data_IF_091930202840
#
_entry.id   IF_091930202840
#
_cell.length_a   1.000
_cell.length_b   1.000
_cell.length_c   1.000
_cell.angle_alpha   90.00
_cell.angle_beta   90.00
_cell.angle_gamma   90.00
#
_symmetry.space_group_name_H-M   'P 1'
#
loop_
_entity.id
_entity.type
_entity.pdbx_description
1 polymer ?
#
# COMPACT_ATOMS: atom_id res chain seq x y z
N UNK A 1 -9.61 25.27 45.58
CA UNK A 1 -9.87 23.75 47.04
C UNK A 1 -11.35 23.53 46.36
N UNK A 2 -12.15 24.42 46.08
CA UNK A 2 -13.65 24.17 46.33
C UNK A 2 -13.86 24.08 44.66
N UNK A 3 -13.04 24.36 43.77
CA UNK A 3 -13.61 23.69 42.67
C UNK A 3 -12.63 22.61 42.23
N UNK A 4 -11.81 22.42 42.68
CA UNK A 4 -10.51 21.49 42.81
C UNK A 4 -11.73 19.89 43.09
N UNK A 5 -11.83 20.24 44.09
CA UNK A 5 -12.22 18.87 44.50
C UNK A 5 -13.85 18.75 44.52
N UNK A 6 -14.85 19.33 43.43
CA UNK A 6 -15.32 19.31 42.71
C UNK A 6 -15.21 18.48 41.66
N UNK A 7 -14.00 19.15 40.85
CA UNK A 7 -13.19 18.26 39.76
C UNK A 7 -13.07 16.97 39.70
N UNK A 8 -12.62 16.49 40.81
CA UNK A 8 -12.25 15.14 41.08
C UNK A 8 -13.08 14.27 41.68
N UNK A 9 -14.40 15.28 42.69
CA UNK A 9 -15.29 14.15 42.26
C UNK A 9 -16.25 13.61 41.44
N UNK A 10 -16.29 14.70 40.35
CA UNK A 10 -16.87 14.19 39.13
C UNK A 10 -16.11 13.77 38.39
N UNK A 11 -14.87 13.03 38.33
CA UNK A 11 -14.32 13.08 37.15
C UNK A 11 -14.56 11.09 36.61
N UNK A 12 -15.41 10.67 37.07
CA UNK A 12 -15.65 9.38 37.01
C UNK A 12 -17.04 9.55 36.61
N UNK A 13 -18.19 10.39 36.28
CA UNK A 13 -19.57 10.83 35.91
C UNK A 13 -19.34 12.20 34.82
N UNK A 14 -18.33 12.54 34.46
CA UNK A 14 -18.83 13.39 33.96
C UNK A 14 -17.03 14.50 33.50
N UNK A 15 -16.36 13.58 33.08
CA UNK A 15 -14.92 13.33 32.63
C UNK A 15 -13.94 14.61 32.16
N UNK A 16 -14.93 14.79 31.17
CA UNK A 16 -15.49 16.81 30.55
C UNK A 16 -15.09 17.61 31.00
N UNK A 17 -15.47 17.78 32.33
CA UNK A 17 -15.73 18.63 33.44
C UNK A 17 -14.23 18.25 34.02
N UNK A 18 -13.54 17.84 34.54
CA UNK A 18 -11.93 17.46 35.20
C UNK A 18 -11.05 17.56 33.77
N UNK A 19 -11.15 17.02 32.98
CA UNK A 19 -10.35 17.70 31.46
C UNK A 19 -10.33 19.47 31.41
N UNK A 20 -11.45 19.97 31.29
CA UNK A 20 -11.42 21.35 31.27
C UNK A 20 -11.12 22.21 32.20
N UNK A 21 -11.21 21.56 33.23
CA UNK A 21 -10.76 22.28 34.76
C UNK A 21 -9.15 22.24 34.57
N UNK A 22 -8.26 20.97 34.50
CA UNK A 22 -6.92 20.53 33.68
C UNK A 22 -6.69 21.58 32.80
N UNK A 23 -7.26 21.26 31.86
CA UNK A 23 -6.53 22.85 30.53
C UNK A 23 -6.11 23.77 30.59
N UNK A 24 -7.40 24.97 32.26
CA UNK A 24 -6.98 25.74 32.23
C UNK A 24 -5.57 26.35 32.76
N UNK A 25 -5.24 25.18 33.48
CA UNK A 25 -3.75 25.14 34.07
C UNK A 25 -2.63 24.51 33.25
N UNK A 26 -3.12 24.00 32.19
CA UNK A 26 -1.96 23.73 31.03
C UNK A 26 -1.34 24.75 30.21
N UNK A 27 -1.89 25.41 30.34
CA UNK A 27 -1.85 26.76 29.29
C UNK A 27 -0.75 28.18 30.24
N UNK A 28 -0.04 27.59 30.72
CA UNK A 28 1.21 28.09 31.42
C UNK A 28 2.45 27.74 30.51
N UNK A 29 2.51 27.83 29.14
CA UNK A 29 3.66 27.96 28.70
C UNK A 29 4.41 29.28 29.21
N UNK A 30 5.03 28.89 30.41
CA UNK A 30 6.05 30.00 30.63
C UNK A 30 7.20 29.85 29.56
N UNK A 31 7.69 31.27 28.93
CA UNK A 31 9.19 30.62 28.52
C UNK A 31 9.92 29.66 29.25
N UNK A 32 10.89 29.08 28.37
CA UNK A 32 11.84 28.46 29.45
C UNK A 32 12.88 29.42 30.03
N UNK A 33 12.86 29.23 31.35
CA UNK A 33 13.19 30.75 32.30
C UNK A 33 14.66 30.66 32.37
N UNK A 34 15.03 31.97 32.27
CA UNK A 34 16.87 32.41 32.91
C UNK A 34 17.46 30.87 32.62
N UNK A 35 18.37 30.45 31.98
CA UNK A 35 18.81 29.11 31.73
C UNK A 35 20.30 29.90 33.22
N UNK A 36 20.66 29.05 33.78
CA UNK A 36 21.71 28.84 34.90
C UNK A 36 23.27 28.44 34.05
N UNK A 37 23.86 28.96 33.54
CA UNK A 37 25.47 28.19 33.52
C UNK A 37 26.01 27.61 34.16
N UNK A 38 27.41 26.60 34.07
CA UNK A 38 27.56 25.22 34.57
C UNK A 38 28.66 26.67 36.20
N UNK A 39 28.50 27.66 35.55
CA UNK A 39 29.63 29.31 36.19
C UNK A 39 28.71 29.94 37.15
N UNK A 40 27.00 29.47 37.24
CA UNK A 40 26.57 29.85 37.83
C UNK A 40 25.78 31.76 37.49
N UNK A 41 25.92 32.09 36.55
CA UNK A 41 25.85 33.19 35.85
C UNK A 41 23.95 32.82 34.86
N UNK A 42 22.79 33.98 35.09
CA UNK A 42 21.77 33.57 34.57
C UNK A 42 21.70 34.38 33.36
N UNK A 43 21.36 33.59 32.11
CA UNK A 43 21.13 33.96 30.85
C UNK A 43 19.57 34.17 30.57
N UNK A 44 19.38 35.20 30.34
CA UNK A 44 17.96 35.67 29.66
C UNK A 44 18.06 35.98 28.36
N UNK A 45 18.98 36.02 27.19
CA UNK A 45 18.96 36.09 25.50
C UNK A 45 18.73 34.51 25.36
N UNK A 46 17.50 35.01 24.03
CA UNK A 46 17.12 33.46 23.55
C UNK A 46 18.05 32.86 22.63
N UNK A 47 19.05 33.86 22.74
CA UNK A 47 19.93 32.78 21.56
C UNK A 47 21.24 32.23 22.12
N UNK A 48 21.31 33.16 23.42
CA UNK A 48 22.45 32.13 24.33
C UNK A 48 21.37 30.96 25.29
N UNK A 49 20.40 31.50 25.55
CA UNK A 49 19.73 30.30 26.01
C UNK A 49 19.65 29.38 25.12
N UNK A 50 19.53 29.21 23.51
CA UNK A 50 19.40 28.06 22.74
C UNK A 50 20.65 27.40 22.58
N UNK A 51 21.96 27.99 23.00
CA UNK A 51 23.14 27.83 22.62
C UNK A 51 23.62 26.81 23.66
N UNK A 52 23.37 27.42 25.23
CA UNK A 52 23.51 26.58 26.38
C UNK A 52 22.29 24.98 26.13
N UNK A 53 21.41 24.83 25.91
CA UNK A 53 20.61 24.01 25.05
C UNK A 53 21.01 22.96 24.32
N UNK A 54 21.47 23.48 22.89
CA UNK A 54 22.24 22.30 22.16
C UNK A 54 23.54 22.01 22.78
N UNK A 55 24.41 23.00 23.47
CA UNK A 55 25.54 22.22 24.22
C UNK A 55 25.23 20.99 25.33
N UNK A 56 24.04 21.14 25.80
CA UNK A 56 23.50 20.59 27.22
C UNK A 56 23.16 18.93 26.48
N UNK A 57 22.21 19.33 25.49
CA UNK A 57 21.52 18.00 24.68
C UNK A 57 23.03 17.09 23.66
N UNK A 58 23.91 17.93 23.63
CA UNK A 58 25.54 17.47 22.95
C UNK A 58 26.12 16.45 23.70
N UNK A 59 25.94 16.74 24.97
CA UNK A 59 26.49 16.19 26.16
C UNK A 59 26.19 14.90 26.44
N UNK A 60 25.29 14.83 26.48
CA UNK A 60 23.99 13.36 26.43
C UNK A 60 24.35 12.80 25.51
N UNK A 61 25.08 12.64 24.37
CA UNK A 61 25.07 11.81 23.38
C UNK A 61 26.13 11.10 23.72
N UNK A 62 26.43 9.74 24.00
CA UNK A 62 27.05 8.76 23.47
C UNK A 62 27.82 8.80 21.89
N UNK A 63 28.97 8.80 22.61
CA UNK A 63 30.24 8.44 20.80
C UNK A 63 29.91 6.97 20.73
N UNK A 64 29.58 6.77 19.46
CA UNK A 64 29.24 5.67 18.66
C UNK A 64 30.59 4.59 18.53
N UNK A 65 30.32 3.45 18.96
CA UNK A 65 31.44 2.74 18.80
C UNK A 65 31.91 2.53 17.33
N UNK A 66 33.54 2.57 17.49
CA UNK A 66 33.82 2.77 16.42
C UNK A 66 33.64 1.43 15.32
N UNK A 67 33.91 0.31 16.15
CA UNK A 67 33.09 -0.92 15.54
C UNK A 67 32.17 -0.72 14.57
N UNK A 68 31.47 0.15 14.81
CA UNK A 68 30.02 -0.05 13.77
C UNK A 68 30.11 0.87 12.97
N UNK A 69 31.25 2.08 13.34
CA UNK A 69 31.06 2.93 12.05
C UNK A 69 30.60 2.26 10.52
N UNK A 70 30.30 2.63 9.58
CA UNK A 70 30.05 2.20 8.37
C UNK A 70 31.46 3.12 7.33
N UNK A 71 32.47 2.14 7.25
CA UNK A 71 33.44 2.77 6.27
C UNK A 71 33.23 2.73 4.99
N UNK A 72 31.79 2.29 4.76
CA UNK A 72 31.73 2.61 3.25
C UNK A 72 30.38 2.08 2.53
N UNK A 73 29.17 2.79 2.47
CA UNK A 73 27.50 2.25 2.08
C UNK A 73 27.53 1.12 0.83
N UNK A 74 28.28 1.40 -0.34
CA UNK A 74 28.65 0.43 -1.09
C UNK A 74 28.59 -0.96 -0.49
N UNK A 75 29.51 -1.08 0.51
CA UNK A 75 30.25 -2.81 1.42
C UNK A 75 28.89 -2.77 2.49
N UNK A 76 28.49 -2.08 2.79
CA UNK A 76 27.25 -2.00 3.86
C UNK A 76 26.06 -2.33 3.60
N UNK A 77 25.61 -1.59 2.65
CA UNK A 77 24.62 -2.42 1.65
C UNK A 77 24.16 -3.39 0.83
N UNK A 78 25.81 -3.84 0.07
CA UNK A 78 25.54 -4.87 -0.60
C UNK A 78 26.85 -5.99 0.19
N UNK A 79 26.36 -6.46 1.22
CA UNK A 79 27.65 -7.67 1.51
C UNK A 79 27.53 -8.72 0.44
N UNK A 80 28.75 -9.17 0.36
CA UNK A 80 29.09 -10.48 -0.75
C UNK A 80 28.08 -11.47 0.14
N UNK A 81 27.28 -12.41 -1.14
CA UNK A 81 26.45 -13.49 -1.08
C UNK A 81 27.05 -14.14 0.09
N UNK A 82 27.51 -14.06 1.12
CA UNK A 82 27.35 -15.20 2.18
C UNK A 82 26.38 -16.17 2.93
N UNK A 83 26.28 -17.52 2.78
CA UNK A 83 25.39 -18.38 3.25
C UNK A 83 24.47 -18.00 3.85
N UNK A 84 23.37 -17.89 3.70
CA UNK A 84 22.14 -17.89 4.36
C UNK A 84 21.90 -17.69 6.03
N UNK A 85 22.70 -16.70 6.48
CA UNK A 85 22.06 -16.39 7.45
C UNK A 85 21.06 -16.32 8.36
N UNK A 86 20.84 -17.41 9.51
CA UNK A 86 19.73 -18.62 9.81
C UNK A 86 18.49 -17.38 10.54
N UNK A 87 18.88 -16.07 10.88
CA UNK A 87 18.57 -14.95 11.23
C UNK A 87 17.39 -14.29 10.83
N UNK A 88 18.13 -14.24 9.28
CA UNK A 88 17.31 -13.14 8.04
C UNK A 88 15.82 -13.79 7.87
N UNK A 89 14.76 -13.31 8.53
CA UNK A 89 13.51 -13.35 8.13
C UNK A 89 13.09 -13.54 6.61
N UNK A 90 12.79 -14.76 6.17
CA UNK A 90 12.22 -15.05 4.84
C UNK A 90 10.98 -14.77 5.13
N UNK A 91 10.15 -15.17 5.41
CA UNK A 91 8.49 -15.26 5.23
C UNK A 91 7.98 -15.64 6.39
N UNK A 92 7.35 -14.76 7.07
CA UNK A 92 6.21 -15.15 8.29
C UNK A 92 4.84 -15.77 7.25
N UNK A 93 4.63 -17.11 7.90
CA UNK A 93 3.54 -18.21 7.12
C UNK A 93 2.51 -17.36 8.36
N UNK A 94 0.93 -17.05 7.78
CA UNK A 94 0.20 -16.97 8.66
C UNK A 94 -1.08 -17.92 7.67
N UNK A 95 -1.35 -18.43 9.16
CA UNK A 95 -2.79 -19.74 9.05
C UNK A 95 -4.08 -18.63 8.73
N UNK A 96 -4.87 -19.10 8.21
CA UNK A 96 -6.45 -18.68 7.84
C UNK A 96 -7.35 -18.41 9.19
N UNK A 97 -6.75 -18.98 10.16
CA UNK A 97 -6.99 -18.41 11.73
C UNK A 97 -6.03 -16.99 12.00
N UNK A 98 -5.36 -17.13 11.76
CA UNK A 98 -4.55 -15.81 12.22
C UNK A 98 -5.36 -14.76 11.50
N UNK A 99 -5.86 -14.78 10.05
CA UNK A 99 -6.19 -13.72 9.61
C UNK A 99 -7.84 -13.90 10.03
N UNK A 100 -8.76 -14.29 10.40
CA UNK A 100 -9.72 -14.43 10.95
C UNK A 100 -9.26 -13.76 12.27
N UNK A 101 -8.74 -14.03 13.32
CA UNK A 101 -8.26 -13.38 14.88
C UNK A 101 -7.93 -11.88 14.39
N UNK A 102 -7.45 -11.45 13.99
CA UNK A 102 -7.09 -10.10 13.09
C UNK A 102 -8.26 -9.43 12.56
N UNK A 103 -8.77 -10.07 11.75
CA UNK A 103 -10.21 -9.38 11.71
C UNK A 103 -11.13 -8.85 12.98
N UNK A 104 -11.43 -9.90 13.58
CA UNK A 104 -12.22 -10.10 14.41
C UNK A 104 -11.66 -9.08 15.90
N UNK A 105 -10.58 -8.66 16.06
CA UNK A 105 -10.02 -7.37 16.62
C UNK A 105 -10.29 -6.41 16.09
N UNK A 106 -10.66 -6.10 15.02
CA UNK A 106 -11.54 -4.75 14.50
C UNK A 106 -12.64 -4.18 14.99
N UNK A 107 -12.96 -2.74 15.72
CA UNK A 107 -13.81 -2.45 16.05
C UNK A 107 -15.27 -2.24 15.67
N UNK A 108 -16.28 -3.23 15.49
CA UNK A 108 -17.48 -3.04 14.67
C UNK A 108 -17.73 -2.27 14.11
N UNK A 109 -18.14 -0.72 15.14
CA UNK A 109 -18.61 0.14 14.79
C UNK A 109 -17.34 1.45 13.98
N UNK A 110 -16.32 0.73 13.83
CA UNK A 110 -15.30 2.29 12.60
C UNK A 110 -15.87 2.47 11.91
N UNK A 111 -15.29 3.79 11.47
CA UNK A 111 -15.48 4.58 10.79
C UNK A 111 -15.36 4.01 9.16
N UNK A 112 -16.02 3.26 8.03
CA UNK A 112 -15.09 2.79 6.70
C UNK A 112 -13.62 3.97 6.36
N UNK A 113 -13.09 3.13 5.35
CA UNK A 113 -11.66 3.70 5.23
C UNK A 113 -12.11 4.10 3.92
N UNK A 114 -11.26 4.73 3.18
CA UNK A 114 -11.07 5.84 1.61
C UNK A 114 -11.59 4.26 1.10
N UNK A 115 -12.14 3.54 1.26
CA UNK A 115 -12.20 1.83 0.45
C UNK A 115 -14.06 2.27 0.77
N UNK A 116 -14.53 3.08 1.71
CA UNK A 116 -15.90 2.96 1.97
C UNK A 116 -16.58 1.41 2.32
N UNK A 117 -15.74 0.32 2.95
CA UNK A 117 -15.99 -0.84 3.65
C UNK A 117 -16.41 -0.66 4.96
N UNK A 118 -17.37 -0.75 5.74
CA UNK A 118 -17.39 -0.92 6.92
C UNK A 118 -17.19 -1.74 7.41
N UNK A 119 -16.71 -1.86 8.96
CA UNK A 119 -16.35 -2.78 9.72
C UNK A 119 -16.52 -4.09 9.82
N UNK A 120 -17.72 -4.23 9.98
CA UNK A 120 -19.12 -4.73 10.05
C UNK A 120 -19.34 -5.87 9.03
N UNK A 121 -18.59 -4.85 7.88
CA UNK A 121 -18.81 -5.76 6.99
C UNK A 121 -17.84 -6.94 6.45
N UNK A 122 -16.35 -6.52 7.49
CA UNK A 122 -15.42 -7.20 7.43
C UNK A 122 -15.62 -8.69 8.44
N UNK A 123 -16.28 -7.96 9.39
CA UNK A 123 -16.26 -8.77 10.44
C UNK A 123 -17.02 -10.30 10.16
N UNK A 124 -17.95 -9.78 9.00
CA UNK A 124 -19.33 -10.80 8.87
C UNK A 124 -18.54 -11.29 7.46
N UNK A 125 -17.70 -10.90 6.64
CA UNK A 125 -17.26 -11.63 5.84
C UNK A 125 -15.88 -12.48 5.64
N UNK A 126 -15.43 -12.60 7.71
CA UNK A 126 -14.00 -12.92 8.00
C UNK A 126 -13.58 -14.30 6.90
N UNK A 127 -14.72 -15.19 7.17
CA UNK A 127 -14.35 -16.47 6.89
C UNK A 127 -14.02 -17.21 5.08
N UNK A 128 -14.79 -15.90 4.40
CA UNK A 128 -14.51 -15.82 2.74
C UNK A 128 -12.90 -15.05 2.85
N UNK A 129 -12.92 -13.81 3.24
CA UNK A 129 -11.81 -13.28 3.39
C UNK A 129 -9.98 -14.14 4.10
N UNK A 130 -10.68 -14.69 5.02
CA UNK A 130 -9.71 -15.58 5.78
C UNK A 130 -8.99 -16.75 4.41
N UNK A 131 -9.96 -17.21 4.01
CA UNK A 131 -9.47 -18.40 2.82
C UNK A 131 -8.01 -16.93 1.72
N UNK A 132 -6.75 -17.86 1.65
CA UNK A 132 -6.22 -16.58 0.85
C UNK A 132 -7.29 -16.60 -0.51
N UNK A 133 -7.42 -15.47 -1.07
CA UNK A 133 -8.06 -15.36 -2.59
C UNK A 133 -7.11 -16.63 -2.92
N UNK A 134 -7.95 -17.78 -4.04
CA UNK A 134 -7.14 -18.52 -4.53
C UNK A 134 -6.34 -18.05 -5.69
N UNK A 135 -4.92 -18.21 -5.60
CA UNK A 135 -3.62 -17.75 -6.10
C UNK A 135 -4.41 -18.30 -7.41
N UNK A 136 -5.32 -18.63 -7.84
CA UNK A 136 -6.35 -19.33 -9.27
C UNK A 136 -7.71 -18.09 -9.22
N UNK A 137 -7.45 -17.27 -8.74
CA UNK A 137 -8.39 -16.30 -9.98
C UNK A 137 -7.56 -15.97 -11.24
N UNK A 138 -6.34 -16.39 -11.44
CA UNK A 138 -5.53 -16.32 -12.60
C UNK A 138 -5.46 -17.74 -12.91
N UNK A 139 -5.83 -18.73 -12.55
CA UNK A 139 -6.46 -20.07 -13.21
C UNK A 139 -7.49 -20.10 -14.17
N UNK A 140 -7.18 -19.38 -15.05
CA UNK A 140 -7.59 -19.71 -16.51
C UNK A 140 -6.66 -20.68 -16.91
N UNK A 141 -6.84 -21.83 -17.62
CA UNK A 141 -6.43 -23.10 -17.65
C UNK A 141 -6.03 -22.38 -19.15
N UNK A 142 -4.73 -23.02 -19.58
CA UNK A 142 -4.49 -22.63 -21.14
C UNK A 142 -5.17 -23.81 -21.94
N UNK A 143 -6.20 -23.32 -22.72
CA UNK A 143 -6.57 -24.11 -24.17
C UNK A 143 -5.58 -24.39 -25.46
N UNK A 144 -5.15 -25.11 -25.54
CA UNK A 144 -4.15 -25.70 -26.98
C UNK A 144 -5.04 -26.14 -27.83
N UNK A 145 -4.77 -25.51 -29.18
CA UNK A 145 -5.27 -26.31 -30.50
C UNK A 145 -4.09 -26.09 -31.68
N UNK A 146 -3.96 -26.81 -32.25
CA UNK A 146 -2.67 -27.04 -33.24
C UNK A 146 -2.74 -26.12 -34.09
N UNK A 147 -3.66 -25.69 -34.43
CA UNK A 147 -4.16 -24.59 -35.63
C UNK A 147 -3.83 -22.90 -35.11
N UNK A 148 -4.28 -22.73 -33.94
CA UNK A 148 -4.57 -21.65 -33.56
C UNK A 148 -3.59 -21.06 -32.30
N UNK A 149 -2.77 -22.11 -32.05
CA UNK A 149 -2.30 -21.83 -30.90
C UNK A 149 -2.73 -21.63 -29.25
N UNK A 150 -1.61 -21.78 -28.51
CA UNK A 150 -2.49 -21.33 -26.73
C UNK A 150 -3.44 -20.01 -26.84
N UNK A 151 -4.69 -20.36 -26.12
CA UNK A 151 -5.63 -19.36 -25.58
C UNK A 151 -6.08 -19.37 -24.41
N UNK A 152 -6.96 -18.72 -23.74
CA UNK A 152 -7.70 -18.44 -22.49
C UNK A 152 -9.41 -18.28 -22.75
N UNK A 153 -9.81 -19.01 -21.89
CA UNK A 153 -11.06 -18.59 -22.08
C UNK A 153 -12.12 -17.96 -21.42
N UNK A 154 -12.51 -16.78 -21.86
CA UNK A 154 -13.37 -15.99 -21.24
C UNK A 154 -14.67 -16.21 -20.49
N UNK A 155 -14.43 -15.87 -19.19
CA UNK A 155 -15.94 -16.11 -18.30
C UNK A 155 -16.86 -15.27 -18.32
N UNK A 156 -17.73 -15.39 -18.71
CA UNK A 156 -18.95 -14.65 -19.63
C UNK A 156 -19.67 -14.57 -18.26
N UNK A 157 -19.79 -12.80 -18.40
CA UNK A 157 -20.58 -12.41 -16.67
C UNK A 157 -22.16 -12.97 -17.01
N UNK A 158 -22.62 -13.60 -15.77
CA UNK A 158 -23.93 -14.06 -15.78
C UNK A 158 -24.87 -13.44 -16.72
N UNK A 159 -25.57 -13.75 -17.45
CA UNK A 159 -27.01 -13.46 -18.35
C UNK A 159 -28.09 -12.45 -17.68
N UNK A 160 -28.20 -12.96 -16.47
CA UNK A 160 -29.42 -12.14 -15.68
C UNK A 160 -28.84 -11.10 -14.40
N UNK A 161 -27.42 -10.79 -14.53
CA UNK A 161 -27.00 -10.04 -13.00
C UNK A 161 -27.36 -8.64 -13.96
N UNK A 162 -27.68 -7.33 -13.06
CA UNK A 162 -27.80 -6.36 -13.13
C UNK A 162 -26.51 -5.75 -13.80
N UNK A 163 -26.85 -4.64 -14.29
CA UNK A 163 -26.18 -3.87 -15.50
C UNK A 163 -24.82 -3.41 -14.97
N UNK A 164 -25.20 -2.99 -13.26
CA UNK A 164 -24.09 -2.11 -12.87
C UNK A 164 -22.77 -3.96 -12.38
N UNK A 165 -23.36 -4.36 -11.93
CA UNK A 165 -22.47 -5.76 -12.21
C UNK A 165 -22.17 -6.19 -13.77
N UNK A 166 -22.44 -6.42 -14.06
CA UNK A 166 -22.38 -6.70 -15.64
C UNK A 166 -20.62 -5.75 -16.14
N UNK A 167 -21.18 -4.43 -15.39
CA UNK A 167 -20.24 -3.35 -16.27
C UNK A 167 -19.02 -3.45 -15.25
N UNK A 168 -18.84 -3.98 -14.17
CA UNK A 168 -17.95 -4.00 -12.92
C UNK A 168 -17.03 -5.53 -13.37
N UNK A 169 -17.87 -6.60 -13.62
CA UNK A 169 -17.08 -8.18 -13.93
C UNK A 169 -16.63 -7.39 -15.58
N UNK A 170 -17.17 -6.94 -16.47
CA UNK A 170 -16.30 -7.04 -17.54
C UNK A 170 -15.47 -5.86 -17.56
N UNK A 171 -15.41 -5.12 -16.82
CA UNK A 171 -13.99 -4.12 -16.60
C UNK A 171 -13.08 -5.01 -15.95
N UNK A 172 -13.17 -6.20 -15.26
CA UNK A 172 -12.53 -6.76 -14.48
C UNK A 172 -11.08 -7.83 -15.16
N UNK A 173 -9.68 -8.09 -14.40
CA UNK A 173 -8.84 -8.41 -15.16
C UNK A 173 -9.18 -9.57 -15.92
N UNK A 174 -9.87 -10.92 -14.96
CA UNK A 174 -9.83 -12.72 -15.61
C UNK A 174 -10.82 -11.79 -16.67
N UNK A 175 -11.92 -11.36 -17.04
CA UNK A 175 -12.30 -10.82 -18.15
C UNK A 175 -11.70 -10.22 -19.56
N UNK A 176 -11.11 -9.10 -18.97
CA UNK A 176 -10.19 -7.98 -20.07
C UNK A 176 -8.90 -8.86 -20.75
N UNK A 177 -7.96 -9.99 -19.28
CA UNK A 177 -7.02 -10.77 -19.80
C UNK A 177 -7.02 -11.61 -20.81
N UNK A 178 -7.96 -12.36 -21.07
CA UNK A 178 -7.97 -13.57 -22.16
C UNK A 178 -8.38 -13.14 -23.06
N UNK A 179 -8.75 -11.70 -23.12
CA UNK A 179 -9.35 -11.13 -24.24
C UNK A 179 -7.94 -10.35 -24.79
N UNK A 180 -7.41 -9.69 -23.69
CA UNK A 180 -5.83 -8.57 -24.54
C UNK A 180 -5.02 -9.98 -25.17
N UNK A 181 -4.56 -11.34 -24.50
CA UNK A 181 -3.70 -12.46 -24.76
C UNK A 181 -4.38 -12.86 -25.96
N UNK A 182 -5.25 -13.32 -26.47
CA UNK A 182 -6.00 -13.93 -27.40
C UNK A 182 -5.76 -13.14 -28.63
N UNK A 183 -5.20 -11.92 -29.11
CA UNK A 183 -5.42 -10.71 -29.70
C UNK A 183 -3.71 -10.83 -30.06
N UNK A 184 -2.90 -11.10 -29.43
CA UNK A 184 -1.93 -11.29 -29.83
C UNK A 184 -1.39 -12.45 -30.63
N UNK A 185 -0.30 -12.13 -31.57
CA UNK A 185 -0.03 -13.42 -32.36
C UNK A 185 0.96 -15.11 -31.80
N UNK A 186 -0.09 -15.78 -32.13
CA UNK A 186 0.62 -17.10 -31.86
C UNK A 186 1.95 -17.64 -31.12
N UNK A 187 3.21 -16.83 -31.90
CA UNK A 187 4.75 -16.02 -31.57
C UNK A 187 4.58 -16.21 -30.18
N UNK A 188 4.10 -15.23 -29.79
CA UNK A 188 4.03 -14.52 -28.52
C UNK A 188 3.16 -15.31 -27.33
N UNK A 189 2.14 -15.71 -27.72
CA UNK A 189 1.41 -16.58 -27.18
C UNK A 189 1.94 -17.91 -27.10
N UNK A 190 2.56 -18.75 -27.62
CA UNK A 190 3.35 -20.34 -27.32
C UNK A 190 4.78 -20.22 -26.68
N UNK A 191 5.14 -18.86 -26.35
CA UNK A 191 6.16 -19.10 -25.55
C UNK A 191 6.47 -19.26 -24.08
N UNK A 192 6.96 -20.19 -23.75
CA UNK A 192 6.83 -20.99 -22.46
C UNK A 192 7.98 -21.44 -22.40
N UNK A 193 8.55 -21.35 -21.03
CA UNK A 193 9.76 -21.89 -20.25
C UNK A 193 10.79 -20.70 -20.47
N UNK A 194 10.35 -19.51 -20.78
CA UNK A 194 11.50 -18.16 -21.26
C UNK A 194 11.27 -17.16 -19.74
N UNK A 195 12.65 -16.24 -19.82
CA UNK A 195 12.48 -15.46 -18.95
C UNK A 195 11.45 -14.10 -19.09
N UNK A 196 11.45 -13.18 -17.95
CA UNK A 196 10.21 -12.52 -18.02
C UNK A 196 10.95 -11.55 -18.89
N UNK A 197 12.10 -11.01 -19.01
CA UNK A 197 12.59 -10.20 -19.82
C UNK A 197 12.87 -9.98 -21.52
N UNK A 198 13.14 -11.62 -21.52
CA UNK A 198 12.58 -12.41 -22.95
C UNK A 198 11.45 -11.86 -23.59
N UNK A 199 10.24 -12.41 -22.57
CA UNK A 199 9.14 -12.26 -23.50
C UNK A 199 9.01 -10.77 -22.98
N UNK A 200 8.92 -10.00 -22.13
CA UNK A 200 9.10 -8.89 -22.60
C UNK A 200 9.81 -8.17 -23.67
N UNK A 201 11.06 -8.12 -24.13
CA UNK A 201 11.45 -7.97 -25.68
C UNK A 201 10.58 -7.95 -26.55
N UNK A 202 9.90 -9.54 -26.73
CA UNK A 202 9.30 -10.20 -27.62
C UNK A 202 7.91 -9.79 -28.01
N UNK A 203 7.00 -8.94 -26.64
CA UNK A 203 5.95 -8.27 -26.65
C UNK A 203 6.04 -7.18 -27.30
N UNK A 204 7.47 -6.28 -27.05
CA UNK A 204 7.17 -4.86 -27.04
C UNK A 204 7.68 -4.89 -28.45
N UNK A 205 8.20 -5.88 -29.20
CA UNK A 205 8.42 -5.51 -30.40
C UNK A 205 6.84 -5.71 -31.33
N UNK A 206 6.19 -6.56 -30.66
CA UNK A 206 4.90 -6.70 -31.15
C UNK A 206 3.77 -5.46 -31.15
N UNK A 207 4.22 -4.67 -29.96
CA UNK A 207 3.28 -3.37 -29.30
C UNK A 207 3.78 -2.27 -30.05
N UNK A 208 5.05 -1.94 -31.16
CA UNK A 208 5.68 -1.32 -31.57
C UNK A 208 4.55 -1.01 -32.90
N UNK A 209 3.95 -2.06 -33.25
CA UNK A 209 3.34 -2.42 -34.62
C UNK A 209 2.06 -1.96 -34.02
N UNK A 210 1.52 -1.75 -33.37
CA UNK A 210 0.21 -1.47 -32.98
C UNK A 210 -0.23 0.02 -32.85
N UNK A 211 -0.97 0.68 -33.37
CA UNK A 211 -1.20 2.58 -33.46
C UNK A 211 -1.72 2.41 -31.68
N UNK A 212 -1.37 3.62 -31.58
CA UNK A 212 -1.70 4.47 -30.06
C UNK A 212 -1.87 5.49 -30.33
N UNK A 213 -3.30 5.59 -30.45
CA UNK A 213 -4.01 6.62 -30.86
C UNK A 213 -5.47 7.04 -29.93
N UNK A 214 -5.30 7.70 -28.73
CA UNK A 214 -6.11 7.78 -27.67
C UNK A 214 -7.22 8.75 -28.04
N UNK A 215 -8.75 8.11 -27.80
CA UNK A 215 -9.64 8.89 -28.15
C UNK A 215 -9.58 9.98 -27.69
N UNK A 216 -9.16 11.26 -28.61
CA UNK A 216 -8.89 12.77 -28.09
C UNK A 216 -11.20 13.25 -28.03
N UNK A 217 -11.54 14.33 -26.93
CA UNK A 217 -12.82 14.38 -27.05
C UNK A 217 -12.89 15.47 -28.57
N UNK A 218 -14.24 15.41 -29.01
CA UNK A 218 -14.39 16.06 -30.42
C UNK A 218 -13.70 15.32 -31.92
N UNK A 219 -13.04 14.48 -31.93
CA UNK A 219 -12.31 14.00 -32.75
C UNK A 219 -12.23 12.79 -32.78
N UNK A 220 -13.13 12.29 -32.12
CA UNK A 220 -12.75 10.96 -32.11
C UNK A 220 -13.50 10.21 -33.91
N UNK A 221 -13.98 10.53 -34.51
CA UNK A 221 -14.34 10.40 -35.90
C UNK A 221 -13.06 10.48 -36.60
N UNK A 222 -12.25 10.43 -36.22
CA UNK A 222 -10.79 10.64 -37.22
C UNK A 222 -9.88 9.56 -36.34
N UNK A 223 -9.98 8.45 -35.19
CA UNK A 223 -9.45 7.75 -34.82
C UNK A 223 -9.37 6.26 -35.34
N UNK A 224 -8.67 5.66 -35.72
CA UNK A 224 -9.18 4.41 -36.38
C UNK A 224 -10.33 3.21 -35.87
N UNK A 225 -9.68 3.45 -34.39
CA UNK A 225 -10.69 2.10 -33.49
C UNK A 225 -11.22 3.46 -32.67
N UNK A 226 -12.73 2.04 -32.13
CA UNK A 226 -13.47 2.77 -31.18
C UNK A 226 -13.00 3.04 -29.74
N UNK A 227 -11.13 2.20 -29.55
CA UNK A 227 -10.76 2.72 -27.99
C UNK A 227 -9.11 2.44 -28.62
N UNK A 228 -8.39 2.72 -28.00
CA UNK A 228 -7.23 2.59 -27.40
C UNK A 228 -6.82 1.47 -26.95
N UNK A 229 -7.52 0.17 -26.47
CA UNK A 229 -7.37 -0.93 -26.20
C UNK A 229 -6.47 -1.85 -27.45
N UNK A 230 -5.84 -2.95 -27.36
CA UNK A 230 -5.17 -3.79 -28.20
C UNK A 230 -6.10 -4.56 -28.95
N UNK A 231 -7.42 -4.95 -28.54
CA UNK A 231 -8.06 -5.85 -29.38
C UNK A 231 -8.47 -5.09 -30.33
N UNK A 232 -8.95 -3.55 -29.79
CA UNK A 232 -9.68 -2.46 -30.96
C UNK A 232 -9.00 -2.18 -32.24
N UNK A 233 -7.43 -2.50 -31.77
CA UNK A 233 -6.60 -1.67 -32.48
C UNK A 233 -6.35 -2.78 -33.49
N UNK A 234 -6.10 -3.82 -33.12
CA UNK A 234 -5.47 -5.31 -33.76
C UNK A 234 -6.53 -5.41 -34.97
N UNK A 235 -7.57 -6.05 -34.65
CA UNK A 235 -8.83 -5.86 -35.59
C UNK A 235 -8.87 -5.20 -36.90
N UNK A 236 -7.82 -4.06 -37.24
CA UNK A 236 -8.18 -3.48 -38.00
C UNK A 236 -6.88 -3.49 -39.13
N UNK A 237 -5.93 -4.59 -38.94
CA UNK A 237 -5.29 -5.06 -39.64
C UNK A 237 -5.54 -5.90 -40.47
#
# INVERSE_FOLDING_TARGET
MREENNAIANIKQNPSYFFNYAKRFLKKCSPIGPLVTPEGEMKEDPEEICKLLAEQYQSVFSEPEETKKIIGPRTFFNPPQISEDPTTLKNIEFSEQDIIAAIEELKPNSAPGPDGIPTNVLIKCKDALARPFPSNINEVEPQFNQRTGRKYVRKIPPSQAPARIKTLLSSSLPYNGPRIFNCLPRRIRDLTGCSVDSFKTQLDSVLRTVPDEPPVPGYTSLCRAVTNSLPDQVDLQ
#
